data_IF_340949850824
#
_entry.id   IF_340949850824
#
_cell.length_a   1.000
_cell.length_b   1.000
_cell.length_c   1.000
_cell.angle_alpha   90.00
_cell.angle_beta   90.00
_cell.angle_gamma   90.00
#
_symmetry.space_group_name_H-M   'P 1'
#
loop_
_entity.id
_entity.type
_entity.pdbx_description
1 polymer ?
#
# COMPACT_ATOMS: atom_id res chain seq x y z
N UNK A 1 -12.30 51.76 29.47
CA UNK A 1 -10.95 51.70 28.69
C UNK A 1 -11.41 50.34 27.29
N UNK A 2 -12.38 50.45 26.42
CA UNK A 2 -12.63 49.70 25.31
C UNK A 2 -11.58 49.93 24.29
N UNK A 3 -10.79 49.05 24.23
CA UNK A 3 -10.36 49.05 22.81
C UNK A 3 -11.30 47.85 21.79
N UNK A 4 -11.92 48.55 21.08
CA UNK A 4 -12.75 47.74 19.45
C UNK A 4 -11.56 47.60 18.79
N UNK A 5 -11.01 46.14 17.99
CA UNK A 5 -10.31 46.56 17.12
C UNK A 5 -11.30 46.64 16.01
N UNK A 6 -11.40 47.88 15.02
CA UNK A 6 -12.15 47.96 13.72
C UNK A 6 -11.18 46.90 12.81
N UNK A 7 -11.62 45.63 12.18
CA UNK A 7 -11.00 44.96 11.29
C UNK A 7 -11.36 45.88 10.21
N UNK A 8 -10.57 46.89 9.08
CA UNK A 8 -10.96 47.66 8.30
C UNK A 8 -11.02 46.39 7.19
N UNK A 9 -12.30 46.83 6.07
CA UNK A 9 -12.65 46.37 4.84
C UNK A 9 -11.20 46.23 3.81
N UNK A 10 -10.21 46.87 4.10
CA UNK A 10 -8.91 46.73 3.52
C UNK A 10 -7.50 45.98 3.66
N UNK A 11 -8.03 44.96 4.22
CA UNK A 11 -7.24 43.91 4.81
C UNK A 11 -7.62 42.60 3.97
N UNK A 12 -8.65 42.55 2.66
CA UNK A 12 -8.83 41.69 2.17
C UNK A 12 -7.86 41.82 0.75
N UNK A 13 -6.96 42.48 0.74
CA UNK A 13 -6.53 42.41 -0.97
C UNK A 13 -5.24 42.19 -0.62
N UNK A 14 -4.49 42.05 0.34
CA UNK A 14 -2.92 40.99 0.72
C UNK A 14 -2.83 39.45 0.70
N UNK A 15 -3.80 38.70 0.38
CA UNK A 15 -4.32 37.38 0.60
C UNK A 15 -3.71 36.50 -1.29
N UNK A 16 -2.97 36.70 -1.73
CA UNK A 16 -3.20 35.98 -3.41
C UNK A 16 -1.27 36.15 -3.19
N UNK A 17 -0.95 35.32 -2.33
CA UNK A 17 0.39 34.54 -2.65
C UNK A 17 -0.74 33.05 -2.62
N UNK A 18 -0.33 32.72 -4.20
CA UNK A 18 -0.65 31.53 -4.67
C UNK A 18 0.96 30.55 -4.49
N UNK A 19 0.26 30.05 -3.55
CA UNK A 19 1.55 28.91 -3.16
C UNK A 19 1.80 27.80 -4.05
N UNK A 20 3.21 28.74 -4.77
CA UNK A 20 3.70 27.39 -5.41
C UNK A 20 4.38 25.80 -5.17
N UNK A 21 3.55 24.92 -5.14
CA UNK A 21 3.88 23.97 -4.72
C UNK A 21 5.15 23.87 -5.51
N UNK A 22 6.56 23.86 -4.50
CA UNK A 22 7.86 23.72 -4.98
C UNK A 22 8.15 21.93 -4.48
N UNK A 23 7.27 21.24 -5.45
CA UNK A 23 7.79 20.16 -5.47
C UNK A 23 9.09 20.16 -5.39
N UNK A 24 10.20 20.42 -4.53
CA UNK A 24 11.66 19.80 -5.39
C UNK A 24 11.67 18.92 -5.72
N UNK A 25 12.02 18.67 -7.00
CA UNK A 25 12.46 17.41 -7.73
C UNK A 25 13.63 16.45 -7.05
N UNK A 26 14.66 17.23 -6.06
CA UNK A 26 15.36 16.76 -5.47
C UNK A 26 14.96 15.36 -4.35
N UNK A 27 14.06 15.89 -3.63
CA UNK A 27 13.12 15.22 -2.76
C UNK A 27 12.46 13.59 -3.27
N UNK A 28 11.92 14.19 -4.40
CA UNK A 28 11.38 12.46 -4.93
C UNK A 28 12.93 11.75 -5.62
N UNK A 29 14.02 12.07 -5.31
CA UNK A 29 15.33 11.12 -5.92
C UNK A 29 15.89 9.96 -4.62
N UNK A 30 15.51 11.15 -3.51
CA UNK A 30 16.13 10.71 -2.28
C UNK A 30 15.99 9.44 -1.43
N UNK A 31 16.70 7.93 -1.37
CA UNK A 31 16.61 6.96 -1.30
C UNK A 31 15.59 7.24 0.31
N UNK A 32 14.19 6.62 0.80
CA UNK A 32 13.75 6.75 1.42
C UNK A 32 14.60 5.79 2.71
N UNK A 33 15.16 6.14 4.26
CA UNK A 33 16.66 6.06 4.85
C UNK A 33 15.37 4.64 6.16
N UNK A 34 15.66 4.12 6.12
CA UNK A 34 14.99 2.50 6.93
C UNK A 34 15.67 3.15 8.24
N UNK A 35 16.47 3.80 8.71
CA UNK A 35 17.25 4.00 9.80
C UNK A 35 16.46 4.74 10.88
N UNK A 36 15.42 5.04 10.60
CA UNK A 36 14.00 5.18 11.67
C UNK A 36 13.92 3.92 12.45
N UNK A 37 14.64 2.62 12.07
CA UNK A 37 14.49 1.06 12.56
C UNK A 37 14.72 1.12 13.93
N UNK A 38 15.44 2.31 14.89
CA UNK A 38 15.82 1.98 16.16
C UNK A 38 13.94 2.75 17.13
N UNK A 39 12.89 3.19 15.94
CA UNK A 39 11.70 3.50 16.59
C UNK A 39 10.56 2.33 16.37
N UNK A 40 11.19 1.42 15.17
CA UNK A 40 10.58 0.20 15.20
C UNK A 40 10.91 -1.12 15.82
N UNK A 41 11.86 -0.80 16.44
CA UNK A 41 12.08 -2.06 17.52
C UNK A 41 11.60 -1.89 19.07
N UNK A 42 11.34 -0.67 19.57
CA UNK A 42 10.04 -0.33 20.76
C UNK A 42 8.70 -0.30 20.15
N UNK A 43 8.63 0.17 19.08
CA UNK A 43 6.61 0.27 18.83
C UNK A 43 6.89 -0.74 17.59
N UNK A 44 6.03 -1.57 17.87
CA UNK A 44 5.87 -2.97 16.77
C UNK A 44 5.91 -2.81 15.23
N UNK A 45 6.06 -2.91 14.14
CA UNK A 45 6.65 -3.02 12.74
C UNK A 45 5.55 -2.24 12.82
N UNK A 46 5.52 -1.00 11.87
CA UNK A 46 5.09 0.27 11.46
C UNK A 46 4.35 -0.28 10.42
N UNK A 47 4.54 -1.24 9.36
CA UNK A 47 4.62 -1.21 7.71
C UNK A 47 3.55 -2.84 7.16
N UNK A 48 2.63 -2.78 7.17
CA UNK A 48 1.49 -3.60 6.61
C UNK A 48 1.81 -4.47 5.78
N UNK A 49 1.11 -6.12 5.64
CA UNK A 49 1.86 -6.29 4.29
C UNK A 49 0.47 -6.26 3.12
N UNK A 50 0.69 -6.16 1.71
CA UNK A 50 -0.49 -6.24 1.16
C UNK A 50 -1.50 -6.95 1.47
N UNK A 51 -1.36 -8.39 1.87
CA UNK A 51 -2.29 -9.43 1.89
C UNK A 51 -2.94 -8.87 3.12
N UNK A 52 -2.44 -8.82 4.50
CA UNK A 52 -2.85 -8.09 5.42
C UNK A 52 -3.99 -6.81 4.93
N UNK A 53 -3.32 -6.11 3.99
CA UNK A 53 -4.40 -4.71 3.93
C UNK A 53 -5.75 -5.23 2.74
N UNK A 54 -5.05 -6.60 1.79
CA UNK A 54 -6.52 -6.80 0.93
C UNK A 54 -7.15 -7.73 1.67
N UNK A 55 -7.14 -7.82 3.41
CA UNK A 55 -7.99 -8.74 3.68
C UNK A 55 -9.34 -7.74 4.83
N UNK A 56 -8.82 -6.39 4.83
CA UNK A 56 -9.80 -5.43 5.59
C UNK A 56 -10.77 -5.27 4.20
N UNK A 57 -12.33 -5.09 3.78
CA UNK A 57 -13.51 -5.30 3.25
C UNK A 57 -12.89 -4.25 2.39
N UNK A 58 -13.12 -2.94 3.45
CA UNK A 58 -13.34 -1.31 3.03
C UNK A 58 -12.08 -0.98 2.19
N UNK A 59 -10.52 -1.65 2.81
CA UNK A 59 -9.49 -1.39 1.65
C UNK A 59 -9.69 -2.08 0.04
N UNK A 60 -9.68 -3.32 0.39
CA UNK A 60 -10.08 -4.00 -0.93
C UNK A 60 -10.94 -3.34 -1.60
N UNK A 61 -12.19 -3.31 -1.53
CA UNK A 61 -13.25 -2.09 -1.96
C UNK A 61 -12.77 -0.94 -2.87
N UNK A 62 -12.06 -0.40 -1.32
CA UNK A 62 -11.62 1.11 -2.32
C UNK A 62 -10.38 0.85 -3.03
N UNK A 63 -9.71 0.16 -2.73
CA UNK A 63 -8.98 -0.68 -4.02
C UNK A 63 -9.09 -1.03 -5.49
N UNK A 64 -10.15 -1.39 -5.83
CA UNK A 64 -10.78 -2.65 -6.57
C UNK A 64 -11.31 -0.91 -7.14
N UNK A 65 -12.32 0.00 -7.05
CA UNK A 65 -12.85 1.75 -7.32
C UNK A 65 -11.52 2.37 -7.78
N UNK A 66 -10.36 2.77 -7.25
CA UNK A 66 -9.65 3.14 -8.12
C UNK A 66 -8.29 2.50 -8.97
N UNK A 67 -8.56 1.18 -8.80
CA UNK A 67 -7.64 0.29 -9.63
C UNK A 67 -8.28 0.04 -10.93
N UNK A 68 -9.65 0.09 -11.03
CA UNK A 68 -10.63 -0.02 -11.97
C UNK A 68 -10.92 0.99 -12.87
N UNK A 69 -11.03 2.09 -12.15
CA UNK A 69 -10.94 3.87 -12.60
C UNK A 69 -10.02 3.77 -13.65
N UNK A 70 -8.63 3.60 -12.95
CA UNK A 70 -7.44 4.33 -13.80
C UNK A 70 -7.18 3.19 -15.19
N UNK A 71 -7.20 1.54 -14.50
CA UNK A 71 -7.38 0.80 -16.05
C UNK A 71 -8.71 1.01 -16.78
N UNK A 72 -9.75 2.09 -16.83
CA UNK A 72 -10.78 2.17 -17.74
C UNK A 72 -10.56 3.19 -18.48
N UNK A 73 -9.59 4.26 -18.01
CA UNK A 73 -9.31 5.71 -18.66
C UNK A 73 -8.24 5.05 -20.21
N UNK A 74 -9.17 5.53 -21.40
CA UNK A 74 -8.16 5.30 -22.94
C UNK A 74 -7.55 6.37 -22.24
N UNK A 75 -6.08 6.05 -23.07
CA UNK A 75 -4.84 7.00 -23.18
C UNK A 75 -4.37 7.24 -24.14
N UNK A 76 -4.56 8.59 -24.75
CA UNK A 76 -5.22 9.50 -25.91
C UNK A 76 -3.42 10.38 -26.12
N UNK A 77 -2.67 10.14 -27.34
CA UNK A 77 -1.51 10.86 -27.97
C UNK A 77 -1.89 12.21 -28.66
N UNK A 78 -1.97 13.16 -27.99
CA UNK A 78 -1.43 14.58 -29.18
C UNK A 78 0.04 15.27 -29.41
N UNK A 79 -0.23 15.92 -30.66
CA UNK A 79 0.87 16.32 -30.89
C UNK A 79 1.08 17.48 -30.03
N UNK A 80 1.93 18.04 -29.30
CA UNK A 80 2.75 19.28 -28.61
C UNK A 80 1.79 20.85 -28.90
N UNK A 81 2.39 20.65 -30.19
CA UNK A 81 2.81 21.90 -31.31
C UNK A 81 1.32 22.01 -32.55
N UNK A 82 1.15 20.52 -33.23
CA UNK A 82 -0.57 21.01 -33.96
C UNK A 82 -1.30 20.78 -33.08
N UNK A 83 -1.71 20.24 -31.52
CA UNK A 83 -2.86 19.87 -30.77
C UNK A 83 -3.58 19.01 -31.77
N UNK A 84 -3.05 18.12 -32.85
CA UNK A 84 -3.76 17.08 -34.24
C UNK A 84 -3.77 15.71 -32.66
N UNK A 85 -4.77 14.78 -32.71
CA UNK A 85 -5.26 13.89 -32.04
C UNK A 85 -4.28 12.75 -32.76
N UNK A 86 -3.31 12.39 -31.97
CA UNK A 86 -2.60 11.11 -33.28
C UNK A 86 -3.10 9.62 -32.23
N UNK A 87 -3.22 8.81 -33.09
CA UNK A 87 -3.36 7.46 -32.47
C UNK A 87 -2.31 7.00 -31.82
N UNK A 88 -2.08 6.52 -30.33
CA UNK A 88 -1.38 6.15 -29.38
C UNK A 88 -0.64 5.17 -29.94
N UNK A 89 0.56 4.86 -29.41
CA UNK A 89 1.17 3.87 -29.97
C UNK A 89 1.14 3.00 -29.34
N UNK A 90 1.52 2.03 -29.55
CA UNK A 90 1.00 0.34 -29.25
C UNK A 90 1.45 0.19 -27.24
N UNK A 91 2.26 0.64 -27.99
CA UNK A 91 3.22 0.17 -25.94
C UNK A 91 2.39 1.30 -24.62
N UNK A 92 2.04 1.99 -25.26
CA UNK A 92 0.53 3.04 -24.29
C UNK A 92 -0.45 2.21 -24.35
N UNK A 93 -1.22 1.90 -25.38
CA UNK A 93 -2.59 1.30 -25.27
C UNK A 93 -2.78 -0.30 -24.65
N UNK A 94 -1.13 -0.82 -24.76
CA UNK A 94 -0.95 -2.61 -24.17
C UNK A 94 0.67 -2.61 -23.92
N UNK A 95 0.87 -1.81 -23.04
CA UNK A 95 2.54 -2.40 -22.94
C UNK A 95 3.11 -3.65 -22.77
N UNK A 96 2.12 -4.60 -22.77
CA UNK A 96 2.74 -6.09 -22.71
C UNK A 96 1.84 -6.88 -23.72
N UNK A 97 2.53 -7.54 -24.07
CA UNK A 97 1.72 -8.25 -25.73
C UNK A 97 0.59 -9.24 -25.05
N UNK A 98 0.65 -9.88 -23.85
CA UNK A 98 0.31 -11.26 -23.09
C UNK A 98 -0.65 -10.83 -22.11
N UNK A 99 -0.76 -9.35 -21.95
CA UNK A 99 -1.96 -9.40 -20.87
C UNK A 99 -2.51 -7.64 -21.63
N UNK A 100 -3.89 -7.61 -21.43
CA UNK A 100 -4.69 -6.75 -22.00
C UNK A 100 -4.07 -5.44 -20.86
N UNK A 101 -3.93 -4.01 -21.58
CA UNK A 101 -3.60 -2.98 -21.33
C UNK A 101 -4.09 -2.40 -19.84
N UNK A 102 -5.18 -2.40 -20.10
CA UNK A 102 -6.34 -2.19 -18.73
C UNK A 102 -5.69 -2.81 -17.42
N UNK A 103 -5.60 -4.17 -17.74
CA UNK A 103 -5.05 -4.78 -16.19
C UNK A 103 -3.63 -4.49 -15.82
N UNK A 104 -2.63 -4.24 -16.61
CA UNK A 104 -1.48 -3.56 -16.66
C UNK A 104 -1.60 -2.37 -15.81
N UNK A 105 -2.37 -1.33 -16.07
CA UNK A 105 -2.80 0.02 -16.17
C UNK A 105 -3.22 -0.04 -14.36
N UNK A 106 -3.71 -1.26 -14.06
CA UNK A 106 -4.86 -1.08 -12.72
C UNK A 106 -3.91 -1.76 -11.83
N UNK A 107 -2.77 -2.70 -12.04
CA UNK A 107 -1.93 -3.40 -11.24
C UNK A 107 -0.98 -2.71 -11.00
N UNK A 108 0.03 -1.38 -11.93
CA UNK A 108 0.39 -0.22 -11.54
C UNK A 108 -0.01 1.20 -10.84
N UNK A 109 -1.59 0.91 -10.80
CA UNK A 109 -1.85 1.98 -10.06
C UNK A 109 -1.90 1.40 -8.72
N UNK A 110 -2.51 -0.43 -8.28
CA UNK A 110 -2.16 -0.86 -7.24
C UNK A 110 -1.02 -0.48 -6.84
N UNK A 111 -0.08 -0.78 -7.13
CA UNK A 111 1.69 -0.85 -6.81
C UNK A 111 1.87 0.64 -6.25
N UNK A 112 1.74 2.00 -7.08
CA UNK A 112 1.93 3.33 -6.54
C UNK A 112 0.73 3.53 -5.37
N UNK A 113 -0.22 2.82 -5.19
CA UNK A 113 -1.06 2.96 -4.09
C UNK A 113 -0.38 2.67 -2.68
N UNK A 114 -0.01 1.65 -2.53
CA UNK A 114 0.35 0.32 -1.53
C UNK A 114 2.23 0.97 -0.88
N UNK A 115 2.57 0.74 -2.47
CA UNK A 115 3.58 1.12 -1.94
C UNK A 115 5.16 2.43 -2.63
N UNK A 116 3.69 2.89 -3.25
CA UNK A 116 4.61 4.24 -3.43
C UNK A 116 5.24 4.51 -4.71
N UNK A 117 5.78 3.01 -5.36
CA UNK A 117 6.90 3.29 -6.71
C UNK A 117 5.94 1.98 -6.98
N UNK A 118 5.70 1.95 -8.63
CA UNK A 118 5.78 1.07 -9.47
C UNK A 118 6.68 0.82 -10.59
N UNK A 119 6.92 -0.25 -11.29
CA UNK A 119 7.75 -0.39 -11.99
C UNK A 119 7.42 -1.36 -12.93
N UNK A 120 8.29 -1.09 -14.22
CA UNK A 120 7.85 -1.97 -15.52
C UNK A 120 9.23 -2.64 -15.88
N UNK A 121 9.58 -3.76 -16.95
CA UNK A 121 10.35 -3.77 -17.18
C UNK A 121 10.11 -4.24 -18.96
N UNK A 122 11.53 -3.38 -19.38
CA UNK A 122 11.71 -3.53 -20.81
C UNK A 122 11.57 -5.25 -21.73
N UNK A 123 10.59 -5.49 -22.47
CA UNK A 123 10.99 -6.52 -23.01
C UNK A 123 11.17 -6.95 -24.59
N UNK A 124 10.75 -5.68 -25.25
CA UNK A 124 11.76 -5.16 -26.31
C UNK A 124 11.84 -3.58 -26.71
N UNK A 125 12.74 -3.42 -27.69
CA UNK A 125 13.00 -1.78 -27.86
C UNK A 125 13.34 -2.10 -29.36
N UNK A 126 13.37 -1.07 -30.27
CA UNK A 126 13.63 -0.88 -31.57
C UNK A 126 14.72 -0.67 -31.70
N UNK A 127 15.71 -0.64 -32.42
CA UNK A 127 17.11 -0.42 -32.76
C UNK A 127 17.40 0.26 -32.20
N UNK A 128 18.79 0.84 -31.84
CA UNK A 128 19.31 2.48 -31.51
C UNK A 128 19.20 3.36 -32.73
N UNK A 129 19.24 3.00 -33.60
CA UNK A 129 19.13 3.35 -35.01
C UNK A 129 17.95 4.01 -35.34
N UNK A 130 17.08 3.26 -34.70
CA UNK A 130 15.60 4.01 -34.62
C UNK A 130 15.29 4.70 -33.58
N UNK A 131 16.35 5.27 -32.64
CA UNK A 131 16.05 5.89 -31.55
C UNK A 131 15.63 4.97 -30.36
N UNK A 132 15.67 3.92 -30.48
CA UNK A 132 16.11 2.80 -28.96
C UNK A 132 14.31 3.01 -28.64
N UNK A 133 13.05 3.25 -28.93
CA UNK A 133 11.91 3.29 -28.33
C UNK A 133 11.49 2.10 -28.09
N UNK A 134 11.25 2.20 -26.72
CA UNK A 134 10.24 0.68 -25.74
C UNK A 134 9.46 0.60 -26.73
N UNK A 135 9.01 -0.56 -27.38
CA UNK A 135 7.94 -1.19 -27.93
C UNK A 135 7.20 -2.54 -27.26
N UNK A 136 7.79 -3.34 -25.99
CA UNK A 136 6.85 -3.71 -25.34
C UNK A 136 7.54 -3.35 -23.79
N UNK A 137 6.90 -4.09 -22.97
CA UNK A 137 6.98 -3.70 -21.26
C UNK A 137 5.92 -4.56 -20.54
N UNK A 138 6.45 -5.25 -19.79
CA UNK A 138 5.71 -5.70 -18.57
C UNK A 138 5.74 -5.31 -16.76
N UNK A 139 4.81 -5.38 -16.03
CA UNK A 139 4.79 -4.74 -14.92
C UNK A 139 5.36 -5.78 -14.04
N UNK A 140 6.70 -5.32 -13.57
CA UNK A 140 6.80 -6.44 -12.12
C UNK A 140 6.60 -5.91 -10.49
N UNK A 141 6.80 -6.78 -9.85
CA UNK A 141 6.18 -6.62 -8.76
C UNK A 141 6.95 -5.91 -8.11
N UNK A 142 6.66 -4.54 -7.19
CA UNK A 142 7.65 -3.94 -6.05
C UNK A 142 8.17 -4.85 -5.24
N UNK A 143 8.12 -5.88 -4.72
CA UNK A 143 8.44 -6.60 -3.55
C UNK A 143 9.92 -7.47 -4.49
N UNK A 144 9.58 -7.41 -5.61
CA UNK A 144 11.08 -8.27 -5.98
C UNK A 144 12.09 -7.13 -6.53
N UNK A 145 11.89 -6.12 -6.34
CA UNK A 145 13.04 -5.09 -6.63
C UNK A 145 14.16 -4.72 -5.53
N UNK A 146 15.05 -4.65 -5.76
CA UNK A 146 15.76 -4.10 -4.92
C UNK A 146 16.99 -2.91 -5.75
N UNK A 147 17.17 -2.40 -4.69
CA UNK A 147 18.45 -1.38 -5.17
C UNK A 147 19.36 -1.18 -4.46
N UNK A 148 20.58 -0.92 -5.53
CA UNK A 148 21.81 -0.70 -4.84
C UNK A 148 22.45 0.84 -5.19
N UNK A 149 23.06 1.37 -3.92
CA UNK A 149 23.49 2.77 -4.00
C UNK A 149 24.57 3.08 -4.00
N UNK A 150 25.52 4.22 -4.06
CA UNK A 150 26.32 4.53 -4.21
C UNK A 150 27.20 4.47 -3.03
N UNK A 151 28.69 4.16 -2.86
CA UNK A 151 29.28 3.92 -1.39
C UNK A 151 28.57 5.72 -0.30
N UNK A 152 28.35 6.34 -1.14
CA UNK A 152 27.60 7.63 -0.14
C UNK A 152 26.62 7.61 -0.12
N UNK A 153 25.64 6.96 -0.30
CA UNK A 153 23.86 6.26 -0.31
C UNK A 153 23.54 7.19 -0.80
N UNK A 154 23.66 8.20 -1.66
CA UNK A 154 23.17 9.40 -1.82
C UNK A 154 22.54 9.18 -3.41
N UNK A 155 22.94 8.28 -4.14
CA UNK A 155 22.19 7.68 -5.73
C UNK A 155 21.91 6.94 -5.63
N UNK A 156 21.07 6.16 -6.99
CA UNK A 156 20.92 4.60 -7.28
C UNK A 156 21.90 4.27 -8.53
N UNK A 157 22.45 3.22 -7.89
CA UNK A 157 23.38 3.09 -9.26
C UNK A 157 22.96 2.07 -10.14
N UNK A 158 22.00 1.06 -9.73
CA UNK A 158 21.40 0.09 -10.68
C UNK A 158 20.02 -0.77 -9.25
N UNK A 159 19.61 -1.28 -10.52
CA UNK A 159 18.09 -1.92 -9.47
C UNK A 159 18.82 -3.51 -10.17
N UNK A 160 17.83 -4.38 -9.21
CA UNK A 160 18.19 -5.45 -9.24
C UNK A 160 16.88 -6.27 -8.97
N UNK A 161 16.32 -7.45 -10.09
CA UNK A 161 15.18 -7.76 -9.90
C UNK A 161 15.74 -9.09 -9.34
N UNK A 162 14.92 -9.54 -8.41
CA UNK A 162 15.20 -10.97 -8.01
C UNK A 162 16.39 -11.21 -7.61
N UNK A 163 17.34 -10.27 -7.06
CA UNK A 163 18.82 -10.39 -6.80
C UNK A 163 19.78 -10.27 -7.98
N UNK A 164 19.10 -10.23 -9.17
CA UNK A 164 20.12 -10.04 -10.47
C UNK A 164 20.19 -8.75 -10.98
N UNK A 165 21.15 -8.57 -11.42
CA UNK A 165 21.26 -7.08 -12.05
C UNK A 165 20.46 -6.79 -13.04
N UNK A 166 20.12 -5.51 -12.88
CA UNK A 166 19.25 -4.88 -14.13
C UNK A 166 19.91 -4.12 -15.23
N UNK A 167 20.20 -4.19 -16.70
CA UNK A 167 21.02 -2.96 -17.12
C UNK A 167 20.04 -1.48 -17.28
N UNK A 168 21.05 -0.41 -17.35
CA UNK A 168 20.61 0.86 -17.18
C UNK A 168 19.34 1.38 -18.29
N UNK A 169 19.70 0.95 -19.40
CA UNK A 169 19.09 1.17 -20.51
C UNK A 169 19.01 0.11 -21.35
N UNK A 170 17.94 -0.37 -22.52
CA UNK A 170 17.42 -1.34 -23.58
C UNK A 170 16.77 -2.07 -23.07
N UNK A 171 16.35 -3.15 -23.72
CA UNK A 171 16.20 -4.27 -23.33
C UNK A 171 16.34 -4.96 -21.67
N UNK A 172 15.37 -5.45 -20.85
CA UNK A 172 15.69 -5.74 -19.69
C UNK A 172 15.67 -4.33 -18.76
N UNK A 173 15.87 -3.40 -18.94
CA UNK A 173 15.95 -1.98 -18.00
C UNK A 173 14.13 -1.75 -17.31
N UNK A 174 14.36 -1.54 -16.26
CA UNK A 174 13.43 -1.19 -15.66
C UNK A 174 12.96 0.57 -16.00
N UNK A 175 11.35 0.40 -16.38
CA UNK A 175 10.95 1.99 -16.24
C UNK A 175 10.24 2.10 -14.76
N UNK A 176 10.60 3.21 -13.90
CA UNK A 176 10.32 3.35 -12.30
C UNK A 176 9.40 4.55 -12.88
N UNK A 177 8.12 4.25 -12.20
CA UNK A 177 7.03 5.12 -11.73
C UNK A 177 7.13 5.62 -10.31
N UNK A 178 7.33 6.97 -10.14
CA UNK A 178 7.13 7.73 -8.98
C UNK A 178 5.85 7.97 -8.25
N UNK A 179 5.16 7.41 -7.33
CA UNK A 179 4.34 8.33 -6.56
C UNK A 179 4.59 9.62 -5.99
N UNK A 180 3.15 9.91 -5.49
CA UNK A 180 3.99 10.63 -4.46
C UNK A 180 3.44 11.07 -2.96
N UNK A 181 3.87 9.65 -3.07
CA UNK A 181 3.33 9.59 -1.45
C UNK A 181 4.66 8.10 -1.71
N UNK A 182 4.75 7.99 0.00
CA UNK A 182 5.91 6.57 0.48
C UNK A 182 4.95 5.33 0.93
N UNK A 183 3.51 5.58 0.47
CA UNK A 183 2.44 3.73 -0.38
C UNK A 183 1.80 3.95 1.16
N UNK A 184 0.70 3.48 0.65
CA UNK A 184 -0.62 3.38 2.09
C UNK A 184 -0.02 2.19 2.73
N UNK A 185 0.55 1.33 2.34
CA UNK A 185 1.24 -0.26 3.71
C UNK A 185 2.20 0.84 4.59
N UNK A 186 3.31 1.76 4.04
CA UNK A 186 4.15 2.28 4.94
C UNK A 186 3.68 3.15 6.14
N UNK A 187 2.44 3.80 5.35
CA UNK A 187 2.11 4.94 6.26
C UNK A 187 0.66 4.84 7.06
N UNK A 188 -0.26 3.79 6.61
CA UNK A 188 -1.40 3.29 7.77
C UNK A 188 -1.27 1.66 8.01
N UNK A 189 -0.14 1.56 8.15
CA UNK A 189 0.07 -0.53 8.78
C UNK A 189 -0.03 -0.38 9.99
N UNK A 190 -0.39 0.49 11.31
CA UNK A 190 -1.00 0.18 11.84
C UNK A 190 -2.62 0.51 12.02
N UNK A 191 -3.23 1.05 11.34
CA UNK A 191 -4.65 1.00 11.22
C UNK A 191 -5.54 -0.15 10.43
N UNK A 192 -4.72 -0.71 9.38
CA UNK A 192 -4.93 -1.74 8.92
C UNK A 192 -4.78 -3.03 9.76
N UNK A 193 -3.72 -2.93 10.90
CA UNK A 193 -3.40 -3.99 11.73
C UNK A 193 -4.82 -3.68 12.86
N UNK A 194 -4.75 -2.95 13.14
CA UNK A 194 -6.29 -2.41 14.21
C UNK A 194 -7.72 -2.83 13.34
N UNK A 195 -7.85 -2.67 12.27
CA UNK A 195 -9.08 -3.20 11.78
C UNK A 195 -8.78 -4.72 11.30
N UNK A 196 -7.64 -4.98 11.22
CA UNK A 196 -7.69 -6.84 11.33
C UNK A 196 -8.10 -7.13 12.48
N UNK A 197 -7.44 -6.63 13.64
CA UNK A 197 -7.09 -7.51 15.02
C UNK A 197 -9.31 -7.10 15.52
N UNK A 198 -9.57 -6.08 14.83
CA UNK A 198 -11.17 -6.03 15.57
C UNK A 198 -12.04 -6.92 14.68
N UNK A 199 -11.66 -7.50 13.33
CA UNK A 199 -12.70 -8.21 12.94
C UNK A 199 -12.22 -9.19 13.38
N UNK A 200 -11.16 -10.37 13.90
CA UNK A 200 -10.29 -11.68 14.83
C UNK A 200 -11.61 -11.17 15.82
N UNK A 201 -11.19 -10.06 16.70
CA UNK A 201 -12.03 -9.93 17.99
C UNK A 201 -13.24 -10.08 17.77
N UNK A 202 -14.09 -9.88 16.82
CA UNK A 202 -15.29 -9.82 16.78
C UNK A 202 -15.88 -11.28 16.33
N UNK A 203 -15.42 -12.01 15.42
CA UNK A 203 -14.99 -13.54 14.80
C UNK A 203 -14.79 -14.10 15.76
N UNK A 204 -14.06 -14.07 17.32
CA UNK A 204 -13.66 -14.93 18.67
C UNK A 204 -15.11 -14.43 19.40
N UNK A 205 -15.22 -13.40 19.48
CA UNK A 205 -16.68 -12.90 20.64
C UNK A 205 -18.09 -13.59 20.04
N UNK A 206 -18.04 -13.71 18.39
CA UNK A 206 -19.31 -14.88 18.13
C UNK A 206 -19.01 -16.13 18.74
N UNK A 207 -17.66 -16.76 18.21
CA UNK A 207 -16.99 -17.91 18.98
C UNK A 207 -17.85 -18.51 20.17
N UNK A 208 -16.93 -17.41 20.93
CA UNK A 208 -17.05 -17.32 22.58
C UNK A 208 -17.61 -16.42 22.92
N UNK A 209 -18.91 -16.50 22.84
CA UNK A 209 -19.61 -14.74 24.12
C UNK A 209 -19.11 -14.73 24.87
N UNK A 210 -18.93 -14.06 25.77
CA UNK A 210 -18.07 -13.13 26.72
C UNK A 210 -19.28 -13.94 28.00
N UNK A 211 -18.50 -14.45 28.96
CA UNK A 211 -19.26 -15.29 30.19
C UNK A 211 -19.90 -14.01 31.18
N UNK A 212 -21.13 -14.73 31.42
CA UNK A 212 -22.23 -13.58 32.24
C UNK A 212 -21.95 -14.03 33.91
N UNK A 213 -21.18 -15.26 34.00
CA UNK A 213 -20.83 -16.00 35.07
C UNK A 213 -19.35 -15.97 35.20
N UNK A 214 -18.82 -15.23 36.68
CA UNK A 214 -17.35 -15.97 37.12
C UNK A 214 -17.66 -17.18 38.30
N UNK A 215 -16.95 -18.35 37.45
CA UNK A 215 -16.65 -19.44 38.31
C UNK A 215 -15.53 -19.01 39.32
N UNK A 216 -16.06 -18.81 40.36
CA UNK A 216 -14.98 -18.79 41.78
C UNK A 216 -15.10 -19.78 42.93
N UNK A 217 -14.08 -20.09 43.05
CA UNK A 217 -13.82 -21.59 44.43
C UNK A 217 -13.76 -20.61 45.67
N UNK A 218 -14.45 -20.87 46.45
CA UNK A 218 -14.41 -19.97 47.82
C UNK A 218 -14.03 -21.04 48.99
N UNK A 219 -13.43 -21.86 49.02
CA UNK A 219 -12.92 -22.53 49.96
C UNK A 219 -12.41 -24.28 50.43
N UNK A 220 -12.45 -24.96 48.87
CA UNK A 220 -11.79 -25.69 49.53
C UNK A 220 -10.86 -26.42 48.70
N UNK A 221 -9.39 -26.97 48.53
CA UNK A 221 -8.04 -27.56 48.05
C UNK A 221 -8.68 -28.79 47.16
N UNK A 222 -9.08 -28.33 46.00
CA UNK A 222 -9.35 -28.91 44.69
C UNK A 222 -8.03 -29.55 44.35
N UNK A 223 -8.02 -31.28 44.63
CA UNK A 223 -6.82 -31.23 43.75
C UNK A 223 -6.50 -30.73 42.13
N UNK A 224 -5.45 -30.91 41.98
CA UNK A 224 -5.27 -30.05 39.99
C UNK A 224 -5.68 -30.55 39.48
N UNK A 225 -5.70 -32.25 39.18
CA UNK A 225 -6.76 -33.19 38.44
C UNK A 225 -8.25 -32.76 37.98
N UNK A 226 -8.55 -32.47 39.37
CA UNK A 226 -10.28 -32.54 39.50
C UNK A 226 -10.52 -30.73 38.96
N UNK A 227 -9.30 -29.82 38.84
CA UNK A 227 -9.50 -28.16 38.40
C UNK A 227 -9.58 -28.44 36.77
N UNK A 228 -8.25 -29.30 36.36
CA UNK A 228 -7.99 -29.52 35.17
C UNK A 228 -9.93 -29.68 33.88
N UNK A 229 -10.12 -30.96 34.84
CA UNK A 229 -11.49 -31.68 34.24
C UNK A 229 -12.75 -30.82 34.47
N UNK A 230 -12.57 -29.99 35.70
CA UNK A 230 -14.06 -28.92 35.60
C UNK A 230 -13.51 -27.73 34.89
N UNK A 231 -12.50 -27.03 34.32
CA UNK A 231 -12.27 -26.17 32.91
C UNK A 231 -12.27 -26.71 32.20
N UNK A 232 -12.15 -27.87 31.61
CA UNK A 232 -12.46 -28.36 30.12
C UNK A 232 -13.48 -28.69 30.42
N UNK A 233 -13.90 -29.68 31.06
CA UNK A 233 -15.92 -29.83 30.80
C UNK A 233 -16.80 -28.14 31.25
N UNK A 234 -16.39 -27.08 31.22
CA UNK A 234 -16.26 -25.75 31.48
C UNK A 234 -16.70 -25.56 30.31
N UNK A 235 -15.27 -25.37 29.29
CA UNK A 235 -15.11 -24.97 28.12
C UNK A 235 -15.85 -25.61 27.16
N UNK A 236 -15.91 -26.55 27.03
CA UNK A 236 -16.55 -27.34 26.47
C UNK A 236 -18.22 -27.02 26.10
N UNK A 237 -19.02 -26.94 27.69
CA UNK A 237 -20.14 -26.72 27.95
C UNK A 237 -20.51 -25.08 27.00
N UNK A 238 -19.60 -24.20 26.99
CA UNK A 238 -19.11 -23.24 26.34
C UNK A 238 -19.38 -23.15 25.00
N UNK A 239 -18.85 -23.83 24.31
CA UNK A 239 -18.75 -23.87 22.82
C UNK A 239 -19.17 -24.39 22.11
N UNK A 240 -20.55 -24.76 22.93
CA UNK A 240 -21.93 -25.97 22.25
C UNK A 240 -23.21 -24.36 22.36
N UNK A 241 -23.12 -23.90 21.70
CA UNK A 241 -24.69 -22.71 21.99
C UNK A 241 -25.75 -23.20 22.10
N UNK A 242 -26.00 -24.44 22.12
CA UNK A 242 -27.10 -24.69 22.42
C UNK A 242 -27.32 -26.22 23.33
N UNK A 243 -27.39 -26.16 24.88
CA UNK A 243 -27.79 -26.67 25.43
C UNK A 243 -27.91 -26.14 27.36
N UNK A 244 -29.31 -25.79 27.45
CA UNK A 244 -29.88 -25.50 28.54
C UNK A 244 -29.81 -27.45 29.04
N UNK A 245 -29.04 -26.92 30.15
CA UNK A 245 -29.13 -28.14 31.05
C UNK A 245 -29.97 -28.56 31.57
N UNK A 246 -31.39 -29.44 30.99
CA UNK A 246 -32.39 -29.64 31.46
C UNK A 246 -31.61 -30.73 32.80
N UNK A 247 -32.07 -30.07 34.06
CA UNK A 247 -31.25 -31.34 35.13
C UNK A 247 -32.43 -32.07 34.85
#
# INVERSE_FOLDING_TARGET
MVYYVQMGLFDRFLTNQTIAPTTDVAASYAPYNLQAAIGGMLYGSQTATREQAMSVPALARARNIICSTVGSLPVETYNHFTKEHLRPARVLMQPDPRIPGSATYAWIAEDLLFTGFAYGQVLDSYSESDGARVRAWTRVAPDRITYQLNANQTEILFYRVDGAEVPLYGVGSLVVFNGLDEGLLNRAGRTIRAALELEKAAELYAKEPVPTMVLKSNGTNLTPERITRLLESWKASRSKINCILKC
#
